data_IF_597485613995
#
_entry.id   IF_597485613995
#
_cell.length_a   1.000
_cell.length_b   1.000
_cell.length_c   1.000
_cell.angle_alpha   90.00
_cell.angle_beta   90.00
_cell.angle_gamma   90.00
#
_symmetry.space_group_name_H-M   'P 1'
#
loop_
_entity.id
_entity.type
_entity.pdbx_description
1 polymer ?
#
# COMPACT_ATOMS: atom_id res chain seq x y z
N UNK A 1 -15.92 1.57 34.77
CA UNK A 1 -14.94 1.57 34.51
C UNK A 1 -15.67 1.59 32.81
N UNK A 2 -16.23 0.65 32.38
CA UNK A 2 -16.48 0.31 30.95
C UNK A 2 -17.25 0.88 30.37
N UNK A 3 -18.47 1.71 31.42
CA UNK A 3 -19.24 2.25 30.78
C UNK A 3 -19.42 3.68 29.92
N UNK A 4 -18.11 4.12 30.77
CA UNK A 4 -17.43 5.49 30.91
C UNK A 4 -17.25 5.68 29.63
N UNK A 5 -16.34 4.76 29.01
CA UNK A 5 -15.36 4.70 27.34
C UNK A 5 -16.54 4.57 26.69
N UNK A 6 -17.61 3.95 26.68
CA UNK A 6 -18.34 3.99 25.22
C UNK A 6 -19.49 5.57 25.45
N UNK A 7 -19.50 5.96 26.64
CA UNK A 7 -20.20 7.27 26.58
C UNK A 7 -19.15 8.62 25.93
N UNK A 8 -18.38 8.24 26.20
CA UNK A 8 -17.15 9.50 25.42
C UNK A 8 -16.75 9.18 23.87
N UNK A 9 -16.77 7.98 23.53
CA UNK A 9 -17.41 7.45 21.97
C UNK A 9 -18.29 7.93 21.28
N UNK A 10 -19.72 7.74 21.88
CA UNK A 10 -20.47 7.67 21.78
C UNK A 10 -20.96 9.71 21.64
N UNK A 11 -20.23 10.26 22.69
CA UNK A 11 -20.63 12.13 22.78
C UNK A 11 -19.32 12.40 21.78
N UNK A 12 -18.61 11.93 21.25
CA UNK A 12 -17.80 12.22 20.11
C UNK A 12 -18.08 12.23 18.79
N UNK A 13 -19.28 10.92 18.87
CA UNK A 13 -19.49 10.60 17.47
C UNK A 13 -20.46 12.23 17.11
N UNK A 14 -21.52 12.41 17.96
CA UNK A 14 -22.12 13.46 17.87
C UNK A 14 -21.67 14.87 17.57
N UNK A 15 -20.31 15.01 18.09
CA UNK A 15 -19.96 16.24 18.05
C UNK A 15 -19.22 16.64 16.85
N UNK A 16 -18.62 15.39 16.05
CA UNK A 16 -18.57 15.16 14.84
C UNK A 16 -19.47 15.43 13.95
N UNK A 17 -20.67 14.37 13.88
CA UNK A 17 -21.52 15.12 12.79
C UNK A 17 -22.14 16.25 12.98
N UNK A 18 -22.22 17.14 14.09
CA UNK A 18 -22.68 18.56 14.41
C UNK A 18 -21.75 19.83 13.53
N UNK A 19 -19.90 19.27 13.32
CA UNK A 19 -19.29 20.14 12.12
C UNK A 19 -19.14 20.01 11.11
N UNK A 20 -19.74 18.94 10.53
CA UNK A 20 -19.95 18.44 9.33
C UNK A 20 -21.14 19.65 8.51
N UNK A 21 -22.42 19.30 9.06
CA UNK A 21 -23.03 20.32 8.29
C UNK A 21 -22.23 21.69 7.87
N UNK A 22 -21.35 22.57 8.02
CA UNK A 22 -21.04 24.04 7.52
C UNK A 22 -20.43 24.05 6.23
N UNK A 23 -19.67 22.96 5.74
CA UNK A 23 -18.82 22.98 4.57
C UNK A 23 -18.96 22.34 3.49
N UNK A 24 -20.01 22.33 3.14
CA UNK A 24 -20.35 21.83 1.62
C UNK A 24 -20.75 22.67 0.53
N UNK A 25 -19.90 23.49 -0.23
CA UNK A 25 -20.13 23.95 -1.56
C UNK A 25 -18.96 23.44 -2.34
N UNK A 26 -19.94 22.85 -3.23
CA UNK A 26 -19.39 22.38 -4.73
C UNK A 26 -17.83 21.49 -5.07
N UNK A 27 -18.47 20.14 -5.45
CA UNK A 27 -18.04 20.14 -6.69
C UNK A 27 -18.79 18.36 -6.85
N UNK A 28 -19.22 18.64 -8.13
CA UNK A 28 -19.59 17.21 -8.41
C UNK A 28 -18.69 16.04 -9.22
N UNK A 29 -18.47 15.02 -8.32
CA UNK A 29 -17.56 13.84 -9.10
C UNK A 29 -18.14 12.68 -8.43
N UNK A 30 -18.46 12.18 -9.53
CA UNK A 30 -19.52 10.56 -9.96
C UNK A 30 -19.36 10.07 -8.79
N UNK A 31 -19.67 9.01 -7.85
CA UNK A 31 -19.86 7.45 -7.37
C UNK A 31 -18.74 6.80 -7.57
N UNK A 32 -17.73 6.39 -6.47
CA UNK A 32 -17.10 5.41 -6.23
C UNK A 32 -15.66 6.07 -6.17
N UNK A 33 -14.95 5.94 -4.84
CA UNK A 33 -13.59 6.19 -4.47
C UNK A 33 -12.92 4.61 -5.25
N UNK A 34 -12.85 4.33 -6.40
CA UNK A 34 -11.57 3.58 -7.14
C UNK A 34 -10.61 4.06 -6.83
N UNK A 35 -9.53 3.91 -5.98
CA UNK A 35 -7.99 4.31 -5.96
C UNK A 35 -7.33 3.42 -7.42
N UNK A 36 -6.88 4.55 -7.94
CA UNK A 36 -6.59 4.56 -9.18
C UNK A 36 -5.55 3.29 -9.73
N UNK A 37 -5.23 2.36 -8.72
CA UNK A 37 -4.04 1.26 -9.46
C UNK A 37 -4.35 0.66 -10.47
N UNK A 38 -5.80 1.05 -11.48
CA UNK A 38 -5.84 -0.46 -12.13
C UNK A 38 -6.73 -0.17 -13.01
N UNK A 39 -7.91 0.63 -13.19
CA UNK A 39 -8.83 1.16 -14.39
C UNK A 39 -7.30 1.18 -15.72
N UNK A 40 -7.86 1.13 -16.56
CA UNK A 40 -6.62 1.49 -16.77
C UNK A 40 -6.67 2.77 -17.27
N UNK A 41 -5.84 4.19 -17.63
CA UNK A 41 -5.64 5.19 -17.68
C UNK A 41 -6.64 5.73 -18.88
N UNK A 42 -6.66 4.85 -20.20
CA UNK A 42 -7.80 5.05 -21.14
C UNK A 42 -9.47 4.34 -20.55
N UNK A 43 -9.96 4.02 -19.91
CA UNK A 43 -10.93 3.78 -19.09
C UNK A 43 -11.56 5.00 -18.73
N UNK A 44 -10.43 5.71 -17.93
CA UNK A 44 -10.27 7.08 -16.95
C UNK A 44 -10.91 8.07 -17.65
N UNK A 45 -9.58 7.70 -19.12
CA UNK A 45 -9.60 8.72 -19.97
C UNK A 45 -10.90 9.21 -21.22
N UNK A 46 -11.79 7.80 -21.30
CA UNK A 46 -13.24 8.07 -21.65
C UNK A 46 -14.22 8.63 -20.48
N UNK A 47 -14.05 8.83 -19.12
CA UNK A 47 -14.91 9.55 -18.64
C UNK A 47 -14.85 11.02 -18.09
N UNK A 48 -13.60 11.90 -18.45
CA UNK A 48 -13.33 12.78 -17.95
C UNK A 48 -13.56 14.07 -19.06
N UNK A 49 -14.21 14.92 -18.91
CA UNK A 49 -14.39 15.65 -19.67
C UNK A 49 -13.15 16.71 -20.15
N UNK A 50 -12.52 16.88 -21.84
CA UNK A 50 -11.54 17.05 -22.16
C UNK A 50 -11.22 18.34 -21.46
N UNK A 51 -11.48 19.45 -21.02
CA UNK A 51 -11.66 20.77 -20.89
C UNK A 51 -11.15 20.97 -19.41
N UNK A 52 -11.75 20.36 -18.88
CA UNK A 52 -11.03 20.40 -17.01
C UNK A 52 -9.56 19.74 -16.76
N UNK A 53 -9.50 19.10 -17.68
CA UNK A 53 -8.15 17.51 -17.04
C UNK A 53 -7.05 17.78 -17.57
N UNK A 54 -6.89 19.12 -17.78
CA UNK A 54 -5.12 19.74 -17.92
C UNK A 54 -4.61 19.59 -17.04
N UNK A 55 -5.50 19.98 -15.88
CA UNK A 55 -4.44 20.52 -14.30
C UNK A 55 -5.50 19.95 -13.28
N UNK A 56 -5.44 19.16 -12.51
CA UNK A 56 -6.29 18.83 -11.16
C UNK A 56 -4.90 18.82 -9.70
N UNK A 57 -5.61 19.46 -9.06
CA UNK A 57 -4.75 19.26 -7.37
C UNK A 57 -5.79 18.09 -6.82
N UNK A 58 -5.48 17.79 -5.55
CA UNK A 58 -5.90 17.10 -4.62
C UNK A 58 -5.28 16.88 -3.38
N UNK A 59 -5.90 17.25 -2.38
CA UNK A 59 -5.24 16.67 -1.15
C UNK A 59 -6.25 15.60 -0.24
N UNK A 60 -5.38 14.94 -0.09
CA UNK A 60 -5.73 13.33 0.08
C UNK A 60 -5.16 13.40 1.72
N UNK A 61 -6.56 13.38 2.19
CA UNK A 61 -5.80 13.19 4.16
C UNK A 61 -7.08 11.95 5.05
N UNK A 62 -6.17 11.47 5.76
CA UNK A 62 -6.80 10.99 6.55
C UNK A 62 -6.24 11.09 8.18
N UNK A 63 -7.65 11.36 8.82
CA UNK A 63 -7.32 11.68 10.36
C UNK A 63 -8.04 10.76 10.75
N UNK A 64 -7.34 10.54 12.40
CA UNK A 64 -8.36 9.47 13.22
C UNK A 64 -8.41 9.63 14.67
N UNK A 65 -9.55 9.58 15.28
CA UNK A 65 -9.01 9.06 16.93
C UNK A 65 -8.94 7.44 16.95
N UNK A 66 -8.08 7.22 17.61
CA UNK A 66 -7.76 5.81 18.03
C UNK A 66 -7.87 5.30 19.59
N UNK A 67 -8.54 4.27 19.91
CA UNK A 67 -8.20 4.40 21.35
C UNK A 67 -7.26 2.28 21.35
N UNK A 68 -6.57 2.36 22.10
CA UNK A 68 -5.93 0.87 22.04
C UNK A 68 -6.90 -0.16 22.98
N UNK A 69 -6.87 -0.95 23.03
CA UNK A 69 -8.01 -1.61 24.25
C UNK A 69 -6.96 -3.12 24.90
N UNK A 70 -6.01 -2.88 24.91
CA UNK A 70 -4.98 -3.69 25.51
C UNK A 70 -3.53 -3.10 26.17
N UNK A 71 -2.97 -3.23 26.65
CA UNK A 71 -1.98 -3.05 27.01
C UNK A 71 -1.97 -1.20 27.95
N UNK A 72 -0.86 -0.46 27.79
CA UNK A 72 -0.76 0.93 28.18
C UNK A 72 -1.93 1.56 27.46
N UNK A 73 -2.94 2.60 28.31
CA UNK A 73 -4.01 3.12 27.61
C UNK A 73 -3.50 4.04 27.12
N UNK A 74 -3.57 4.07 25.60
CA UNK A 74 -2.39 5.18 24.16
C UNK A 74 -3.88 5.79 23.75
N UNK A 75 -4.60 6.91 23.79
CA UNK A 75 -6.02 7.09 23.22
C UNK A 75 -5.62 8.24 22.84
N UNK A 76 -6.01 8.70 21.50
CA UNK A 76 -5.41 10.12 20.92
C UNK A 76 -5.93 10.57 19.55
N UNK A 77 -6.09 11.76 19.17
CA UNK A 77 -5.88 12.12 17.59
C UNK A 77 -4.90 11.98 17.22
N UNK A 78 -4.81 10.96 16.00
CA UNK A 78 -3.57 10.84 15.16
C UNK A 78 -3.44 11.58 13.25
N UNK A 79 -2.46 12.28 13.23
CA UNK A 79 -2.51 12.46 11.66
C UNK A 79 -1.83 11.47 10.74
N UNK A 80 -2.91 10.22 10.38
CA UNK A 80 -2.34 8.86 9.61
C UNK A 80 -1.42 9.26 8.10
N UNK A 81 -2.24 10.53 7.29
CA UNK A 81 -1.65 10.83 6.06
C UNK A 81 -2.19 11.89 5.73
N UNK A 82 -1.19 12.88 4.76
CA UNK A 82 -1.58 13.93 4.15
C UNK A 82 -0.45 13.37 2.93
N UNK A 83 -1.50 13.78 1.58
CA UNK A 83 -1.10 13.95 0.41
C UNK A 83 -1.72 14.80 -0.28
N UNK A 84 -0.53 15.55 -1.26
CA UNK A 84 -0.99 16.60 -1.92
C UNK A 84 -0.51 15.38 -3.24
N UNK A 85 -1.91 15.73 -4.60
CA UNK A 85 -1.62 15.05 -5.61
C UNK A 85 -1.66 16.62 -7.07
N UNK A 86 -0.94 16.25 -7.88
CA UNK A 86 -1.23 17.11 -8.64
C UNK A 86 -1.08 15.86 -10.42
N UNK A 87 -2.53 16.04 -11.33
CA UNK A 87 -2.20 14.77 -12.27
C UNK A 87 -3.05 16.02 -13.33
N UNK A 88 -3.04 14.97 -14.45
CA UNK A 88 -3.40 15.77 -15.72
C UNK A 88 -3.44 15.62 -17.25
N UNK A 89 -3.93 16.07 -18.32
CA UNK A 89 -3.25 15.97 -19.26
C UNK A 89 -2.76 16.76 -20.00
N UNK A 90 -1.95 16.90 -20.86
CA UNK A 90 -1.29 18.11 -21.40
C UNK A 90 -1.92 18.13 -23.05
N UNK A 91 -2.12 17.07 -23.68
CA UNK A 91 -2.49 16.30 -24.80
C UNK A 91 -3.66 14.91 -25.00
N UNK A 92 -3.61 14.86 -25.82
CA UNK A 92 -3.81 13.66 -26.41
C UNK A 92 -3.14 12.11 -26.12
N UNK A 93 -2.39 12.61 -26.10
CA UNK A 93 -0.89 11.89 -25.76
C UNK A 93 -0.22 11.97 -24.58
N UNK A 94 0.11 12.79 -23.91
CA UNK A 94 0.76 13.29 -22.75
C UNK A 94 -0.30 13.40 -21.51
N UNK A 95 0.14 13.03 -20.59
CA UNK A 95 -0.47 12.89 -19.13
C UNK A 95 0.97 12.94 -17.93
N UNK A 96 0.87 13.31 -16.98
CA UNK A 96 1.23 13.36 -16.04
C UNK A 96 0.72 13.41 -14.21
N UNK A 97 1.18 12.67 -13.53
CA UNK A 97 1.26 12.61 -12.10
C UNK A 97 2.20 12.89 -11.42
N UNK A 98 2.07 13.63 -10.40
CA UNK A 98 2.84 14.02 -9.41
C UNK A 98 2.54 14.11 -7.75
N UNK A 99 3.06 13.23 -6.78
CA UNK A 99 2.33 13.25 -5.44
C UNK A 99 3.51 13.32 -4.67
N UNK A 100 3.25 14.07 -3.72
CA UNK A 100 4.00 14.45 -2.50
C UNK A 100 3.13 13.95 -0.89
N UNK A 101 4.39 12.98 0.39
CA UNK A 101 3.83 12.85 1.38
C UNK A 101 4.13 13.30 2.26
N UNK A 102 3.17 14.28 2.95
CA UNK A 102 3.89 15.20 4.12
C UNK A 102 4.28 14.75 5.07
N UNK A 103 3.86 12.79 5.43
CA UNK A 103 4.09 12.58 6.54
C UNK A 103 4.78 11.96 6.39
N UNK A 104 5.87 12.01 5.52
CA UNK A 104 7.32 11.73 5.75
C UNK A 104 8.42 12.86 5.70
N UNK A 105 9.50 12.28 5.89
CA UNK A 105 10.65 12.81 6.04
C UNK A 105 10.75 13.51 4.62
N UNK A 106 11.54 14.84 4.82
CA UNK A 106 11.90 15.62 3.52
C UNK A 106 13.90 15.26 2.79
N UNK A 107 13.74 13.94 3.62
CA UNK A 107 15.59 13.88 3.33
C UNK A 107 15.63 13.28 1.92
N UNK A 108 16.52 13.74 1.26
CA UNK A 108 17.11 13.58 -0.20
C UNK A 108 17.48 12.22 -0.33
N UNK A 109 17.07 11.55 -1.15
CA UNK A 109 17.65 10.29 -1.17
C UNK A 109 18.49 10.35 -2.57
N UNK A 110 19.34 8.55 -3.02
CA UNK A 110 20.70 8.82 -3.93
C UNK A 110 20.19 9.36 -5.35
N UNK A 111 19.06 8.87 -5.67
CA UNK A 111 18.42 9.74 -6.56
C UNK A 111 18.10 10.99 -6.96
N UNK A 112 18.50 12.02 -6.50
CA UNK A 112 18.00 12.99 -6.05
C UNK A 112 16.58 13.88 -5.82
N UNK A 113 15.70 13.05 -5.22
CA UNK A 113 13.96 13.38 -5.18
C UNK A 113 14.53 13.03 -3.51
N UNK A 114 13.20 13.79 -2.52
CA UNK A 114 13.07 13.78 -1.55
C UNK A 114 12.79 12.68 -1.58
N UNK A 115 12.43 12.19 -0.21
CA UNK A 115 11.42 10.68 0.48
C UNK A 115 10.30 11.36 0.31
N UNK A 116 9.32 12.39 0.71
CA UNK A 116 8.24 12.90 0.60
C UNK A 116 7.78 12.64 -0.90
N UNK A 117 8.57 13.01 -2.08
CA UNK A 117 8.30 13.10 -3.37
C UNK A 117 7.98 10.83 -3.64
N UNK A 118 6.69 10.69 -3.82
CA UNK A 118 7.50 9.25 -4.10
C UNK A 118 5.75 9.19 -5.01
N UNK A 119 5.73 9.88 -6.10
CA UNK A 119 5.29 9.52 -7.08
C UNK A 119 5.74 10.71 -8.30
N UNK A 120 6.62 11.06 -9.57
CA UNK A 120 6.45 12.12 -10.59
C UNK A 120 7.05 11.27 -11.58
N UNK A 121 5.54 11.13 -12.68
CA UNK A 121 6.37 10.34 -13.78
C UNK A 121 5.36 11.24 -14.64
N UNK A 122 5.09 10.45 -16.06
CA UNK A 122 4.94 11.05 -17.29
C UNK A 122 4.53 10.05 -18.08
N UNK A 123 3.29 10.02 -18.85
CA UNK A 123 2.83 8.65 -19.27
C UNK A 123 2.47 9.96 -21.36
N UNK A 124 3.11 9.00 -21.94
CA UNK A 124 2.96 8.52 -23.16
C UNK A 124 2.10 7.65 -24.15
N UNK A 125 0.98 7.75 -24.17
CA UNK A 125 0.29 6.97 -25.70
C UNK A 125 0.55 6.93 -26.69
N UNK A 126 1.46 6.15 -26.88
CA UNK A 126 1.94 5.86 -28.66
C UNK A 126 0.88 5.80 -29.42
N UNK A 127 0.15 5.13 -29.14
CA UNK A 127 -1.74 4.77 -29.96
C UNK A 127 -2.53 4.04 -29.06
N UNK A 128 -3.20 3.62 -29.73
CA UNK A 128 -4.65 3.19 -28.70
C UNK A 128 -3.86 2.12 -28.04
N UNK A 129 -3.28 1.02 -28.43
CA UNK A 129 -2.52 -0.03 -27.49
C UNK A 129 -1.42 0.23 -26.93
N UNK A 130 -0.35 1.18 -27.50
CA UNK A 130 0.58 1.23 -26.51
C UNK A 130 1.29 2.38 -25.95
N UNK A 131 1.13 1.87 -24.44
CA UNK A 131 1.61 3.36 -23.66
C UNK A 131 3.52 3.06 -22.88
N UNK A 132 4.34 4.12 -22.80
CA UNK A 132 5.30 4.39 -21.96
C UNK A 132 5.08 5.02 -21.07
N UNK A 133 5.39 4.76 -19.78
CA UNK A 133 5.62 5.38 -18.85
C UNK A 133 6.95 5.61 -17.60
N UNK A 134 7.29 6.73 -18.27
CA UNK A 134 9.05 7.73 -17.08
C UNK A 134 8.85 8.01 -15.96
N UNK A 135 9.59 8.01 -14.90
CA UNK A 135 9.82 8.70 -13.67
C UNK A 135 9.79 8.02 -12.58
N UNK A 136 9.63 8.44 -11.58
CA UNK A 136 9.27 7.38 -10.11
C UNK A 136 7.99 7.40 -9.76
N UNK A 137 7.94 5.83 -9.54
CA UNK A 137 6.34 5.41 -9.72
C UNK A 137 6.51 4.64 -9.05
N UNK A 138 5.68 3.81 -8.38
CA UNK A 138 5.09 2.49 -7.50
C UNK A 138 5.64 1.48 -8.70
N UNK A 139 6.20 0.78 -8.61
CA UNK A 139 6.20 -0.44 -9.02
C UNK A 139 4.99 -1.32 -9.39
N UNK A 140 4.71 -1.48 -10.96
CA UNK A 140 3.42 -2.59 -11.22
C UNK A 140 3.53 -3.43 -10.37
N UNK A 141 3.74 -3.90 -9.35
CA UNK A 141 3.17 -5.12 -8.51
C UNK A 141 1.87 -5.39 -8.69
N UNK A 142 1.34 -6.92 -8.61
CA UNK A 142 0.09 -7.17 -8.68
C UNK A 142 -0.48 -7.11 -7.21
N UNK A 143 -1.73 -6.91 -7.06
CA UNK A 143 -2.27 -7.01 -5.82
C UNK A 143 -3.36 -5.58 -5.24
N UNK A 144 -4.39 -5.75 -5.16
CA UNK A 144 -5.60 -4.72 -4.41
C UNK A 144 -5.24 -4.00 -3.08
N UNK A 145 -4.88 -4.72 -2.51
CA UNK A 145 -4.35 -4.05 -1.11
C UNK A 145 -3.28 -2.83 -1.27
N UNK A 146 -1.88 -3.06 -2.84
CA UNK A 146 -1.13 -2.52 -2.93
C UNK A 146 -1.53 -1.56 -3.51
N UNK A 147 -2.60 -1.54 -4.48
CA UNK A 147 -2.93 -1.01 -5.46
C UNK A 147 -3.45 0.59 -4.36
N UNK A 148 -4.46 0.26 -3.47
CA UNK A 148 -5.45 1.04 -2.70
C UNK A 148 -4.80 1.89 -2.18
N UNK A 149 -5.93 3.02 -2.28
CA UNK A 149 -5.24 4.56 -1.79
C UNK A 149 -5.31 4.30 -0.15
N UNK A 150 -3.69 4.42 -0.02
CA UNK A 150 -3.22 4.82 1.34
C UNK A 150 -4.25 5.15 2.37
N UNK A 151 -5.02 6.22 1.80
CA UNK A 151 -5.97 7.49 2.99
C UNK A 151 -6.96 6.25 3.74
N UNK A 152 -7.88 5.10 2.06
CA UNK A 152 -8.53 4.24 2.51
C UNK A 152 -8.02 3.37 3.50
N UNK A 153 -6.68 2.64 3.54
CA UNK A 153 -5.96 1.64 4.28
C UNK A 153 -6.07 1.87 5.92
N UNK A 154 -6.88 1.33 6.65
CA UNK A 154 -6.82 1.27 7.97
C UNK A 154 -5.98 0.92 8.37
N UNK A 155 -5.05 -0.24 7.88
CA UNK A 155 -3.74 -1.35 8.52
C UNK A 155 -3.54 -2.12 6.86
N UNK A 156 -2.17 -1.86 6.66
CA UNK A 156 -1.69 -2.91 6.09
C UNK A 156 -1.45 -4.06 6.34
N UNK A 157 -1.59 -4.87 5.87
CA UNK A 157 -0.51 -6.70 5.66
C UNK A 157 1.15 -5.89 5.91
N UNK A 158 1.85 -6.63 7.03
CA UNK A 158 3.59 -6.55 6.99
C UNK A 158 4.35 -6.45 6.42
N UNK A 159 3.61 -7.26 5.24
CA UNK A 159 4.31 -7.45 3.77
C UNK A 159 4.09 -6.12 3.17
N UNK A 160 3.10 -5.77 3.08
CA UNK A 160 2.54 -3.93 2.29
C UNK A 160 3.48 -2.79 3.20
N UNK A 161 3.15 -2.94 4.62
CA UNK A 161 3.77 -1.76 5.09
C UNK A 161 5.30 -1.71 5.28
N UNK A 162 5.82 -2.98 5.28
CA UNK A 162 7.62 -2.76 4.91
C UNK A 162 8.09 -2.85 3.64
N UNK A 163 7.48 -2.97 2.59
CA UNK A 163 7.79 -2.87 1.34
C UNK A 163 7.89 -1.46 0.58
N UNK A 164 9.23 -0.92 0.44
CA UNK A 164 9.02 0.59 -0.99
C UNK A 164 9.21 0.21 -1.97
N UNK A 165 8.39 0.56 -2.73
CA UNK A 165 8.06 0.51 -4.47
C UNK A 165 8.18 1.38 -5.04
N UNK A 166 8.24 2.72 -4.55
CA UNK A 166 8.20 3.73 -4.97
C UNK A 166 9.46 3.86 -6.43
N UNK A 167 9.78 3.84 -7.27
CA UNK A 167 10.99 3.59 -7.67
C UNK A 167 11.45 4.61 -9.30
N UNK A 168 12.07 5.05 -9.01
CA UNK A 168 12.19 5.40 -10.78
C UNK A 168 12.84 4.15 -11.53
N UNK A 169 12.09 4.99 -12.57
CA UNK A 169 11.96 3.34 -13.85
C UNK A 169 11.36 3.97 -15.17
N UNK A 170 11.31 2.75 -16.14
CA UNK A 170 10.02 3.14 -17.17
C UNK A 170 9.10 1.86 -17.06
N UNK A 171 8.48 1.87 -18.02
CA UNK A 171 7.34 1.06 -17.80
C UNK A 171 6.78 1.26 -19.51
N UNK A 172 6.71 0.03 -20.17
CA UNK A 172 5.90 -0.04 -21.61
C UNK A 172 4.69 -1.40 -21.42
N UNK A 173 3.57 -0.77 -21.35
CA UNK A 173 2.31 -1.37 -21.20
C UNK A 173 1.52 -1.05 -22.86
N UNK A 174 0.83 -2.61 -22.93
CA UNK A 174 0.26 -3.10 -23.94
C UNK A 174 -0.93 -3.95 -24.16
N UNK A 175 -2.13 -2.88 -24.11
CA UNK A 175 -3.46 -3.43 -24.71
C UNK A 175 -3.17 -5.10 -25.56
N UNK A 176 -3.00 -6.09 -25.11
CA UNK A 176 -3.57 -7.35 -25.64
C UNK A 176 -4.68 -7.50 -26.48
N UNK A 177 -5.58 -7.10 -25.77
CA UNK A 177 -6.93 -7.21 -26.06
C UNK A 177 -7.83 -6.64 -25.33
N UNK A 178 -9.77 -5.98 -25.72
CA UNK A 178 -9.88 -5.23 -24.82
C UNK A 178 -9.76 -5.71 -23.13
N UNK A 179 -9.34 -4.73 -22.49
CA UNK A 179 -9.63 -5.17 -20.88
C UNK A 179 -8.52 -6.28 -20.39
N UNK A 180 -7.35 -6.81 -21.24
CA UNK A 180 -6.23 -7.45 -21.28
C UNK A 180 -4.97 -6.37 -21.35
N UNK A 181 -4.31 -6.01 -20.24
CA UNK A 181 -3.31 -5.31 -20.58
C UNK A 181 -1.94 -5.62 -20.21
N UNK A 182 -0.66 -6.31 -20.32
CA UNK A 182 0.77 -6.87 -20.16
C UNK A 182 1.67 -5.83 -20.15
N UNK A 183 2.20 -5.52 -19.03
CA UNK A 183 3.17 -4.95 -19.01
C UNK A 183 4.60 -4.87 -18.35
N UNK A 184 5.50 -4.14 -18.81
CA UNK A 184 6.95 -4.82 -18.34
C UNK A 184 7.90 -3.43 -17.96
N UNK A 185 8.14 -3.33 -17.03
CA UNK A 185 9.02 -2.52 -15.65
C UNK A 185 10.12 -2.32 -16.02
N UNK A 186 10.86 -1.72 -15.93
CA UNK A 186 12.57 -1.52 -15.32
C UNK A 186 12.48 -0.51 -14.79
N UNK A 187 13.02 -0.87 -13.51
CA UNK A 187 13.57 0.06 -12.59
C UNK A 187 14.75 0.26 -11.90
N UNK A 188 15.28 1.13 -11.00
CA UNK A 188 16.00 0.71 -9.75
C UNK A 188 15.87 -0.20 -8.69
N UNK A 189 16.57 -0.76 -8.32
CA UNK A 189 16.00 -1.28 -7.33
C UNK A 189 15.97 -1.12 -6.14
N UNK A 190 16.38 0.09 -5.66
CA UNK A 190 16.52 1.02 -4.56
C UNK A 190 16.52 2.17 -5.41
N UNK A 191 16.13 3.67 -4.13
CA UNK A 191 16.43 4.93 -4.56
C UNK A 191 17.15 5.51 -3.42
N UNK A 192 18.10 4.96 -2.71
CA UNK A 192 19.52 4.95 -1.90
C UNK A 192 20.18 3.76 -2.17
N UNK A 193 21.66 4.53 -2.10
CA UNK A 193 22.60 3.78 -2.03
C UNK A 193 23.06 2.41 -1.00
N UNK A 194 23.66 0.99 -1.62
CA UNK A 194 23.04 0.27 -0.97
C UNK A 194 23.78 -0.21 0.47
N UNK A 195 24.70 0.64 0.78
CA UNK A 195 25.04 1.14 1.96
C UNK A 195 24.10 1.66 3.43
N UNK A 196 23.14 2.25 2.66
CA UNK A 196 22.04 3.45 3.45
C UNK A 196 21.08 2.14 3.33
N UNK A 197 20.74 1.46 2.51
CA UNK A 197 19.40 0.24 2.84
C UNK A 197 19.47 -0.97 3.20
N UNK A 198 21.34 -0.86 3.24
CA UNK A 198 21.44 -2.35 4.46
C UNK A 198 22.84 -2.08 4.89
N UNK A 199 22.31 -0.76 5.74
CA UNK A 199 24.10 -0.94 6.47
C UNK A 199 24.82 -1.79 7.27
N UNK A 200 25.79 -2.08 7.18
CA UNK A 200 26.75 -2.82 7.71
C UNK A 200 26.46 -4.40 7.44
N UNK A 201 26.13 -4.28 6.35
CA UNK A 201 25.73 -6.05 5.87
C UNK A 201 27.22 -6.37 4.64
N UNK A 202 27.89 -5.64 4.99
CA UNK A 202 28.87 -5.60 3.86
C UNK A 202 29.24 -5.94 2.11
N UNK A 203 27.83 -5.67 1.71
CA UNK A 203 27.25 -5.76 0.38
C UNK A 203 28.15 -5.00 -0.30
N UNK A 204 28.36 -6.26 -1.28
CA UNK A 204 29.37 -5.48 -3.01
C UNK A 204 28.20 -4.58 -3.63
N UNK A 205 28.82 -3.76 -4.44
CA UNK A 205 27.87 -2.73 -5.50
C UNK A 205 27.70 -3.35 -6.21
N UNK A 206 26.60 -3.53 -6.94
CA UNK A 206 26.21 -4.23 -8.66
C UNK A 206 26.46 -3.04 -9.24
N UNK A 207 26.86 -3.35 -10.35
CA UNK A 207 26.96 -2.28 -12.17
C UNK A 207 25.88 -1.85 -12.13
N UNK A 208 25.18 -2.84 -12.19
CA UNK A 208 23.27 -2.35 -12.10
C UNK A 208 22.40 -3.24 -11.58
N UNK A 209 21.99 -2.34 -10.11
CA UNK A 209 20.85 -2.83 -9.40
C UNK A 209 19.49 -2.11 -10.13
N UNK A 210 19.10 -3.48 -10.46
CA UNK A 210 18.05 -3.24 -11.42
C UNK A 210 16.61 -3.96 -11.02
N UNK A 211 15.26 -3.43 -11.02
CA UNK A 211 14.06 -4.18 -10.79
C UNK A 211 13.29 -4.38 -12.17
N UNK A 212 13.31 -6.00 -12.96
CA UNK A 212 12.53 -5.98 -13.84
C UNK A 212 11.32 -6.57 -13.20
N UNK A 213 9.73 -5.99 -13.78
CA UNK A 213 8.55 -6.02 -13.57
C UNK A 213 7.79 -7.09 -14.35
N UNK A 214 7.10 -8.05 -14.70
CA UNK A 214 6.17 -8.44 -15.60
C UNK A 214 5.14 -8.22 -15.33
N UNK A 215 3.90 -7.54 -15.46
CA UNK A 215 2.63 -7.30 -15.08
C UNK A 215 1.43 -7.63 -16.09
N UNK A 216 0.55 -8.25 -15.71
CA UNK A 216 -0.73 -8.74 -15.96
C UNK A 216 -2.00 -8.32 -15.27
N UNK A 217 -2.86 -7.30 -16.25
CA UNK A 217 -3.87 -6.44 -15.58
C UNK A 217 -5.31 -7.39 -16.36
N UNK A 218 -5.94 -8.04 -16.40
CA UNK A 218 -7.05 -8.73 -17.02
C UNK A 218 -8.28 -8.10 -16.22
N UNK A 219 -9.30 -8.15 -17.36
CA UNK A 219 -11.22 -7.68 -16.68
C UNK A 219 -11.69 -8.78 -17.18
N UNK A 220 -12.12 -9.67 -16.81
CA UNK A 220 -13.35 -11.02 -17.11
C UNK A 220 -14.48 -11.18 -16.37
N UNK A 221 -15.40 -12.19 -16.99
CA UNK A 221 -16.43 -12.39 -16.26
C UNK A 221 -17.32 -11.29 -15.82
N UNK A 222 -17.80 -10.63 -17.68
CA UNK A 222 -18.67 -9.76 -17.69
C UNK A 222 -18.35 -8.18 -17.11
N UNK A 223 -16.67 -7.76 -17.08
CA UNK A 223 -16.17 -6.92 -16.44
C UNK A 223 -16.55 -6.78 -15.08
N UNK A 224 -16.73 -7.78 -14.28
CA UNK A 224 -16.92 -7.77 -12.80
C UNK A 224 -15.71 -8.52 -12.38
N UNK A 225 -14.81 -9.57 -12.61
CA UNK A 225 -13.60 -9.52 -12.12
C UNK A 225 -12.38 -9.22 -12.81
N UNK A 226 -11.86 -8.55 -12.05
CA UNK A 226 -10.26 -7.99 -12.44
C UNK A 226 -9.22 -8.73 -11.80
N UNK A 227 -8.38 -8.57 -12.55
CA UNK A 227 -6.69 -9.13 -11.58
C UNK A 227 -5.77 -8.56 -12.05
N UNK A 228 -4.83 -8.34 -11.12
CA UNK A 228 -3.68 -7.85 -10.98
C UNK A 228 -2.69 -8.91 -10.95
N UNK A 229 -2.23 -9.51 -11.50
CA UNK A 229 -1.30 -10.24 -11.24
C UNK A 229 0.77 -10.12 -11.98
N UNK A 230 1.77 -10.25 -10.58
CA UNK A 230 3.02 -9.78 -11.10
C UNK A 230 4.00 -10.88 -10.83
N UNK A 231 5.26 -10.27 -11.37
CA UNK A 231 6.60 -11.06 -11.03
C UNK A 231 6.93 -10.29 -11.24
N UNK A 232 7.88 -10.27 -10.35
CA UNK A 232 9.34 -8.98 -10.23
C UNK A 232 10.52 -9.72 -10.07
N UNK A 233 11.35 -9.41 -10.44
CA UNK A 233 12.93 -10.20 -10.74
C UNK A 233 13.64 -8.71 -10.30
N UNK A 234 14.38 -8.63 -9.06
CA UNK A 234 14.99 -7.70 -8.69
C UNK A 234 16.46 -7.79 -8.16
N UNK A 235 17.73 -7.24 -8.99
CA UNK A 235 19.01 -7.46 -8.61
C UNK A 235 19.30 -6.03 -7.58
N UNK A 236 19.75 -6.17 -6.56
CA UNK A 236 20.41 -5.22 -5.43
C UNK A 236 21.68 -5.21 -5.44
N UNK A 237 22.29 -6.31 -5.11
CA UNK A 237 23.81 -5.91 -5.05
C UNK A 237 24.63 -7.34 -5.66
N UNK A 238 25.97 -7.05 -6.39
CA UNK A 238 26.85 -8.39 -6.51
C UNK A 238 26.27 -9.76 -5.85
N UNK A 239 26.12 -10.67 -6.56
CA UNK A 239 25.09 -11.93 -5.84
C UNK A 239 23.94 -11.82 -5.17
N UNK A 240 23.22 -10.26 -4.98
CA UNK A 240 22.43 -10.25 -4.03
C UNK A 240 20.74 -10.48 -4.97
N UNK A 241 19.87 -11.12 -5.16
CA UNK A 241 18.49 -10.50 -5.80
C UNK A 241 17.43 -11.32 -5.15
N UNK A 242 16.07 -10.82 -4.94
CA UNK A 242 15.10 -10.72 -4.44
C UNK A 242 14.14 -10.87 -5.82
N UNK A 243 12.87 -12.04 -5.44
CA UNK A 243 11.66 -12.04 -6.61
C UNK A 243 10.28 -11.81 -5.59
N UNK A 244 9.98 -11.75 -6.30
CA UNK A 244 8.40 -11.34 -5.42
C UNK A 244 7.44 -11.74 -7.29
N UNK A 245 6.36 -12.69 -6.40
CA UNK A 245 5.60 -13.48 -6.82
C UNK A 245 3.96 -12.36 -6.12
N UNK A 246 3.19 -11.86 -7.00
CA UNK A 246 2.12 -10.63 -6.72
C UNK A 246 0.52 -10.80 -7.43
N UNK A 247 -0.71 -11.92 -6.70
CA UNK A 247 -1.51 -12.26 -7.58
C UNK A 247 -2.96 -11.39 -6.27
N UNK A 248 -3.51 -10.52 -7.21
CA UNK A 248 -4.48 -9.97 -7.38
C UNK A 248 -5.98 -10.37 -7.76
N UNK A 249 -7.12 -10.62 -7.45
CA UNK A 249 -8.24 -10.61 -8.11
C UNK A 249 -9.55 -10.00 -7.05
N UNK A 250 -10.35 -9.04 -8.22
CA UNK A 250 -11.31 -7.97 -7.56
C UNK A 250 -12.69 -8.41 -8.21
N UNK A 251 -13.23 -8.54 -6.97
CA UNK A 251 -14.57 -8.94 -7.85
C UNK A 251 -15.48 -7.90 -7.46
N UNK A 252 -16.27 -7.17 -8.34
CA UNK A 252 -17.15 -5.86 -8.31
C UNK A 252 -18.60 -6.32 -8.69
N UNK A 253 -18.89 -6.52 -7.82
CA UNK A 253 -20.90 -7.13 -8.27
C UNK A 253 -21.70 -6.45 -7.25
N UNK A 254 -22.63 -5.85 -7.94
CA UNK A 254 -23.66 -5.15 -7.47
C UNK A 254 -23.53 -3.92 -6.37
N UNK A 255 -23.62 -4.08 -5.11
CA UNK A 255 -23.22 -3.84 -3.89
C UNK A 255 -21.95 -4.24 -3.19
N UNK A 256 -20.95 -5.12 -3.83
CA UNK A 256 -20.07 -6.07 -3.40
C UNK A 256 -18.64 -5.35 -3.91
N UNK A 257 -17.88 -5.33 -3.37
CA UNK A 257 -16.45 -5.28 -3.69
C UNK A 257 -15.65 -6.40 -2.88
N UNK A 258 -15.11 -6.98 -3.56
CA UNK A 258 -14.58 -7.99 -2.92
C UNK A 258 -13.08 -8.11 -3.44
N UNK A 259 -11.84 -8.35 -2.91
CA UNK A 259 -10.67 -8.63 -3.41
C UNK A 259 -9.70 -9.82 -2.08
N UNK A 260 -8.92 -10.56 -3.16
CA UNK A 260 -8.48 -11.07 -2.25
C UNK A 260 -7.14 -11.75 -3.09
N UNK A 261 -5.92 -11.71 -2.19
CA UNK A 261 -4.22 -11.63 -2.78
C UNK A 261 -3.58 -12.09 -2.41
N UNK A 262 -2.25 -12.70 -2.83
CA UNK A 262 -1.68 -13.95 -2.36
C UNK A 262 -0.25 -12.79 -3.02
N UNK A 263 0.48 -13.05 -1.92
CA UNK A 263 1.91 -12.49 -1.78
C UNK A 263 2.95 -13.40 -1.84
N UNK A 264 3.92 -13.76 -2.06
CA UNK A 264 5.43 -14.22 -1.88
C UNK A 264 5.94 -14.03 -2.54
N UNK A 265 7.60 -13.70 -1.68
CA UNK A 265 8.46 -13.31 -1.30
C UNK A 265 9.85 -14.65 -0.90
N UNK A 266 10.73 -14.08 -2.36
CA UNK A 266 11.72 -15.13 -1.90
C UNK A 266 13.20 -13.75 -2.16
N UNK A 267 13.69 -13.73 -1.21
CA UNK A 267 14.74 -12.65 -0.67
C UNK A 267 16.21 -13.19 -0.38
N UNK A 268 17.12 -12.92 -1.02
CA UNK A 268 18.40 -13.58 -0.78
C UNK A 268 18.76 -12.44 0.16
N UNK A 269 18.84 -11.44 0.82
CA UNK A 269 18.94 -10.68 1.31
C UNK A 269 17.20 -9.95 2.28
N UNK A 270 17.13 -9.78 3.94
CA UNK A 270 15.50 -9.90 3.89
C UNK A 270 15.30 -8.43 3.64
N UNK A 271 14.83 -7.92 2.42
CA UNK A 271 14.42 -6.68 2.05
C UNK A 271 12.87 -5.80 2.78
N UNK A 272 12.11 -6.96 3.64
CA UNK A 272 11.30 -6.43 4.37
C UNK A 272 11.61 -5.90 5.75
N UNK A 273 12.87 -6.60 6.32
CA UNK A 273 13.51 -6.14 7.44
C UNK A 273 13.27 -6.65 8.48
N UNK A 274 11.82 -7.79 8.53
CA UNK A 274 10.80 -8.05 9.60
C UNK A 274 12.00 -9.08 10.22
N UNK A 275 12.27 -10.37 9.48
CA UNK A 275 12.81 -11.52 9.64
C UNK A 275 14.42 -10.97 10.69
N UNK A 276 14.64 -9.82 10.02
CA UNK A 276 16.24 -9.47 10.37
C UNK A 276 15.61 -8.84 12.11
N UNK A 277 14.93 -7.98 12.15
CA UNK A 277 14.29 -7.55 13.25
C UNK A 277 14.06 -8.39 14.35
N UNK A 278 13.64 -9.67 14.08
CA UNK A 278 12.55 -10.27 15.05
C UNK A 278 14.04 -11.32 15.33
N UNK A 279 15.42 -11.65 14.91
CA UNK A 279 16.09 -11.97 14.77
C UNK A 279 16.99 -11.45 15.84
N UNK A 280 17.35 -10.64 15.55
CA UNK A 280 18.36 -9.53 16.55
C UNK A 280 17.64 -9.13 18.12
N UNK A 281 15.89 -9.81 17.72
CA UNK A 281 14.96 -9.04 19.40
C UNK A 281 15.12 -10.58 20.09
N UNK A 282 15.76 -11.81 19.41
CA UNK A 282 15.67 -12.54 19.87
C UNK A 282 16.91 -13.48 20.23
N UNK A 283 18.14 -12.58 19.92
CA UNK A 283 19.49 -12.20 20.35
C UNK A 283 19.81 -13.62 19.16
N UNK A 284 19.36 -14.04 18.21
CA UNK A 284 20.10 -15.61 17.04
C UNK A 284 21.12 -14.34 16.76
N UNK A 285 22.37 -15.17 16.97
CA UNK A 285 23.71 -14.79 16.47
C UNK A 285 23.64 -14.94 15.00
N UNK A 286 24.58 -13.56 14.27
CA UNK A 286 24.86 -13.36 13.44
C UNK A 286 25.50 -14.26 12.52
N UNK A 287 25.70 -14.39 11.00
CA UNK A 287 27.23 -14.68 10.49
C UNK A 287 28.02 -14.42 10.91
N UNK A 288 29.41 -15.12 10.88
CA UNK A 288 30.66 -14.57 11.31
C UNK A 288 31.16 -13.80 10.20
N UNK A 289 31.48 -12.46 11.01
CA UNK A 289 32.11 -11.33 10.08
C UNK A 289 31.24 -9.84 10.20
N UNK A 290 29.83 -10.30 10.75
CA UNK A 290 29.12 -8.56 10.61
C UNK A 290 29.60 -8.14 12.10
N UNK A 291 29.76 -6.79 11.69
CA UNK A 291 30.48 -5.51 13.16
C UNK A 291 29.29 -6.01 14.03
N UNK A 292 29.53 -5.87 15.29
CA UNK A 292 27.90 -6.24 16.46
C UNK A 292 27.78 -4.88 16.61
N UNK A 293 27.89 -3.93 15.78
CA UNK A 293 27.58 -2.67 16.03
C UNK A 293 26.10 -2.66 15.10
N UNK A 294 26.38 -3.47 14.09
CA UNK A 294 25.73 -2.84 12.86
C UNK A 294 23.98 -3.95 12.72
N UNK A 295 22.92 -3.85 12.49
CA UNK A 295 21.93 -4.64 12.19
C UNK A 295 22.23 -5.68 11.40
N UNK A 296 22.30 -7.38 11.88
CA UNK A 296 22.52 -8.16 10.69
C UNK A 296 21.19 -8.52 10.01
N UNK A 297 21.68 -8.34 8.25
CA UNK A 297 20.40 -9.05 7.71
C UNK A 297 20.72 -10.30 7.64
N UNK A 298 19.52 -10.92 7.57
CA UNK A 298 19.37 -12.31 7.48
C UNK A 298 19.11 -12.49 5.90
N UNK A 299 19.75 -13.94 5.54
CA UNK A 299 19.78 -14.61 4.39
C UNK A 299 18.74 -15.27 3.88
N UNK A 300 18.15 -15.69 2.41
CA UNK A 300 17.51 -16.77 2.17
C UNK A 300 16.11 -16.51 2.65
N UNK A 301 15.27 -15.21 2.88
CA UNK A 301 14.05 -15.07 3.71
C UNK A 301 12.99 -15.49 2.57
N UNK A 302 12.02 -15.86 3.43
CA UNK A 302 10.60 -15.75 2.40
C UNK A 302 9.30 -15.40 2.83
N UNK A 303 8.55 -15.11 2.61
CA UNK A 303 7.42 -14.33 2.93
C UNK A 303 6.37 -15.02 2.15
N UNK A 304 5.27 -15.27 2.88
CA UNK A 304 3.63 -15.48 2.50
C UNK A 304 2.94 -14.74 3.15
N UNK A 305 1.72 -14.48 2.30
CA UNK A 305 0.86 -13.04 2.74
C UNK A 305 -0.51 -13.68 1.99
N UNK A 306 -1.51 -13.96 2.60
CA UNK A 306 -2.85 -13.66 1.65
C UNK A 306 -3.78 -12.78 2.14
N UNK A 307 -4.12 -11.74 1.64
CA UNK A 307 -4.80 -10.42 2.19
C UNK A 307 -6.30 -10.95 1.39
N UNK A 308 -7.35 -10.72 2.73
CA UNK A 308 -9.40 -10.57 1.87
C UNK A 308 -9.59 -9.43 2.30
N UNK A 309 -10.27 -8.80 1.32
CA UNK A 309 -11.42 -7.76 1.79
C UNK A 309 -12.31 -7.51 1.35
N UNK A 310 -13.54 -7.28 1.98
CA UNK A 310 -15.14 -7.51 1.64
C UNK A 310 -15.31 -6.02 1.89
N UNK A 311 -16.04 -5.32 0.81
CA UNK A 311 -16.64 -4.10 0.91
C UNK A 311 -18.73 -4.35 0.56
N UNK A 312 -20.14 -3.73 1.43
CA UNK A 312 -21.15 -4.23 1.02
C UNK A 312 -21.61 -2.89 0.91
N UNK A 313 -22.21 -2.34 0.16
CA UNK A 313 -23.02 -0.87 0.12
C UNK A 313 -24.31 -1.78 0.33
N UNK A 314 -25.23 -1.28 1.95
CA UNK A 314 -26.73 -1.50 2.20
C UNK A 314 -27.39 -0.64 1.68
N UNK A 315 -26.45 1.02 1.78
CA UNK A 315 -27.06 1.96 1.00
C UNK A 315 -26.39 2.89 0.46
N UNK A 316 -26.79 4.17 -0.31
CA UNK A 316 -25.84 4.88 -1.07
C UNK A 316 -24.82 5.31 0.53
N UNK A 317 -25.18 5.71 1.26
CA UNK A 317 -24.89 6.58 2.20
C UNK A 317 -23.93 5.67 3.24
N UNK A 318 -24.09 4.26 3.18
CA UNK A 318 -23.13 3.48 4.35
C UNK A 318 -22.98 1.98 4.05
N UNK A 319 -21.70 2.03 4.10
CA UNK A 319 -21.07 0.55 4.07
C UNK A 319 -20.43 -0.29 4.93
N UNK A 320 -20.63 -1.53 5.07
CA UNK A 320 -19.72 -2.18 6.07
C UNK A 320 -18.30 -3.17 5.29
N UNK A 321 -17.39 -2.69 5.73
CA UNK A 321 -16.27 -3.24 5.08
C UNK A 321 -15.37 -4.83 6.31
N UNK A 322 -14.91 -5.53 5.56
CA UNK A 322 -14.02 -6.63 6.13
C UNK A 322 -12.79 -6.77 5.70
N UNK A 323 -11.76 -6.85 6.97
CA UNK A 323 -10.52 -7.45 6.19
C UNK A 323 -9.73 -8.20 6.94
N UNK A 324 -9.24 -9.26 6.45
CA UNK A 324 -8.10 -10.14 6.98
C UNK A 324 -7.40 -11.11 6.52
N UNK A 325 -5.69 -10.68 7.02
CA UNK A 325 -4.99 -11.06 6.27
C UNK A 325 -3.95 -12.37 7.54
N UNK A 326 -3.03 -13.20 6.65
CA UNK A 326 -2.42 -14.26 7.13
C UNK A 326 -1.09 -13.93 6.64
N UNK A 327 0.23 -14.29 7.47
CA UNK A 327 1.74 -13.69 6.90
C UNK A 327 1.99 -15.21 7.30
N UNK A 328 3.48 -15.33 7.01
CA UNK A 328 4.15 -16.59 7.71
C UNK A 328 5.67 -15.84 7.01
N UNK A 329 6.50 -15.77 7.79
CA UNK A 329 7.89 -15.86 7.70
C UNK A 329 9.01 -16.57 8.06
N UNK A 330 9.93 -17.12 6.71
CA UNK A 330 10.96 -18.02 7.77
C UNK A 330 12.44 -17.97 6.83
N UNK A 331 13.10 -18.30 7.78
CA UNK A 331 14.77 -18.17 6.90
C UNK A 331 15.41 -19.55 7.04
N UNK A 332 14.53 -20.51 6.25
CA UNK A 332 14.71 -21.80 6.01
C UNK A 332 16.48 -21.98 6.88
N UNK A 333 17.48 -21.50 6.55
CA UNK A 333 18.75 -22.13 6.61
C UNK A 333 19.25 -21.69 7.94
N UNK A 334 18.36 -21.09 8.59
CA UNK A 334 17.94 -21.09 10.14
C UNK A 334 17.55 -21.40 11.08
N UNK A 335 17.66 -22.80 12.02
CA UNK A 335 17.04 -23.60 12.63
C UNK A 335 16.21 -22.95 13.32
N UNK A 336 16.46 -21.61 14.11
CA UNK A 336 15.77 -20.98 14.94
C UNK A 336 14.46 -20.30 14.36
N UNK A 337 14.71 -20.17 13.01
CA UNK A 337 13.87 -19.13 11.96
C UNK A 337 13.15 -19.71 11.03
N UNK A 338 13.17 -21.40 10.83
CA UNK A 338 11.87 -21.91 10.23
C UNK A 338 11.25 -22.06 10.25
N UNK A 339 9.96 -21.26 9.54
CA UNK A 339 8.49 -21.22 10.05
C UNK A 339 8.24 -20.53 10.87
N UNK A 340 8.87 -19.60 11.50
CA UNK A 340 8.70 -19.34 13.11
C UNK A 340 8.01 -18.14 13.49
N UNK A 341 7.68 -17.76 12.11
CA UNK A 341 6.38 -17.10 12.26
C UNK A 341 5.09 -16.98 11.53
N UNK A 342 4.29 -16.15 12.88
CA UNK A 342 2.50 -16.21 12.26
C UNK A 342 2.09 -15.27 12.09
N UNK A 343 1.40 -14.05 11.26
CA UNK A 343 0.94 -12.85 11.44
C UNK A 343 -0.29 -13.03 11.59
N UNK A 344 -1.51 -12.58 12.13
CA UNK A 344 -2.58 -12.46 11.42
C UNK A 344 -3.85 -10.47 11.60
N UNK A 345 -4.03 -10.14 10.89
CA UNK A 345 -4.48 -9.03 11.16
C UNK A 345 -5.96 -9.38 10.56
N UNK A 346 -7.02 -8.85 11.28
CA UNK A 346 -8.57 -8.53 11.37
C UNK A 346 -8.67 -6.33 10.96
N UNK A 347 -10.00 -6.65 10.73
CA UNK A 347 -10.31 -5.38 10.60
C UNK A 347 -12.07 -5.23 9.89
N UNK A 348 -13.15 -4.64 11.42
CA UNK A 348 -14.11 -4.64 10.62
C UNK A 348 -14.29 -3.00 10.93
N UNK A 349 -15.12 -2.37 9.75
CA UNK A 349 -15.47 -0.81 9.86
C UNK A 349 -16.88 -0.83 8.99
N UNK A 350 -17.38 -0.06 9.66
CA UNK A 350 -18.81 1.26 9.33
C UNK A 350 -18.32 1.88 8.99
N UNK A 351 -18.94 2.25 7.77
CA UNK A 351 -18.92 4.14 7.00
C UNK A 351 -19.67 4.47 6.91
N UNK A 352 -19.61 5.42 6.61
CA UNK A 352 -20.54 6.57 6.58
C UNK A 352 -20.28 7.87 5.50
N UNK A 353 -21.27 7.64 4.41
CA UNK A 353 -20.67 8.94 3.32
C UNK A 353 -21.96 10.06 3.17
N UNK A 354 -21.55 11.00 3.67
CA UNK A 354 -22.67 11.78 4.66
C UNK A 354 -23.30 12.70 3.37
N UNK A 355 -22.16 13.10 2.47
CA UNK A 355 -22.43 13.83 1.30
C UNK A 355 -21.80 12.58 -0.29
N UNK A 356 -22.47 12.10 -1.28
CA UNK A 356 -22.02 11.39 -2.41
C UNK A 356 -21.46 12.17 -3.56
N UNK A 357 -21.44 13.50 -3.48
CA UNK A 357 -20.68 14.45 -4.34
C UNK A 357 -19.42 14.87 -4.09
N UNK A 358 -19.30 14.30 -2.84
CA UNK A 358 -17.34 14.47 -2.33
C UNK A 358 -16.84 13.23 -2.25
N UNK A 359 -15.48 12.79 -2.11
CA UNK A 359 -14.82 11.66 -2.25
C UNK A 359 -14.88 11.55 -0.24
N UNK A 360 -15.65 11.75 0.61
CA UNK A 360 -15.38 11.91 2.13
C UNK A 360 -16.16 10.66 3.08
N UNK A 361 -15.77 10.21 3.82
CA UNK A 361 -16.52 9.20 4.93
C UNK A 361 -16.08 9.50 6.07
N UNK A 362 -16.81 8.65 7.06
CA UNK A 362 -16.31 8.85 8.12
C UNK A 362 -16.45 6.70 8.61
N UNK A 363 -15.29 6.61 9.15
CA UNK A 363 -15.02 5.35 9.54
C UNK A 363 -14.93 5.01 10.60
N UNK A 364 -15.85 4.00 11.62
CA UNK A 364 -15.81 3.54 12.41
C UNK A 364 -15.47 2.15 12.54
N UNK A 365 -13.84 1.90 12.99
CA UNK A 365 -13.78 0.72 13.10
C UNK A 365 -13.03 -0.32 13.86
N UNK A 366 -12.92 -1.58 13.91
CA UNK A 366 -12.18 -2.21 15.20
C UNK A 366 -11.05 -2.84 14.77
N UNK A 367 -10.04 -2.95 14.71
CA UNK A 367 -8.74 -3.30 14.14
C UNK A 367 -8.08 -4.19 14.69
N UNK A 368 -7.22 -5.16 14.63
CA UNK A 368 -6.74 -6.17 15.47
C UNK A 368 -5.41 -6.84 14.77
N UNK A 369 -4.64 -7.05 15.69
CA UNK A 369 -3.62 -7.82 15.24
C UNK A 369 -2.92 -8.59 15.58
N UNK A 370 -2.37 -10.04 15.39
CA UNK A 370 -1.52 -10.94 16.58
C UNK A 370 -0.29 -11.78 15.74
N UNK A 371 0.89 -11.38 16.38
CA UNK A 371 1.88 -12.19 16.06
C UNK A 371 2.09 -13.41 16.87
N UNK A 372 2.74 -14.40 16.22
CA UNK A 372 2.92 -16.01 17.09
C UNK A 372 4.18 -16.11 16.59
N UNK A 373 4.88 -16.49 17.37
CA UNK A 373 6.25 -17.25 17.06
C UNK A 373 6.35 -18.38 16.99
N UNK A 374 7.67 -18.86 16.85
CA UNK A 374 7.43 -20.82 17.16
C UNK A 374 8.63 -20.77 18.62
N UNK A 375 8.38 -21.48 20.16
CA UNK A 375 8.95 -21.88 20.85
C UNK A 375 10.81 -21.17 20.48
N UNK A 376 11.10 -22.22 19.85
CA UNK A 376 12.35 -22.18 19.44
C UNK A 376 12.99 -20.86 19.09
N UNK A 377 12.30 -19.66 18.87
CA UNK A 377 12.65 -18.62 18.74
C UNK A 377 13.67 -17.59 19.93
N UNK A 378 12.52 -17.95 20.70
CA UNK A 378 12.17 -17.23 21.89
C UNK A 378 11.64 -15.86 22.38
N UNK A 379 10.76 -15.27 21.28
CA UNK A 379 10.29 -14.20 21.01
C UNK A 379 8.62 -14.82 21.89
N UNK A 380 7.87 -13.77 22.87
CA UNK A 380 6.72 -13.67 22.98
C UNK A 380 5.95 -13.52 21.91
N UNK A 381 4.86 -14.13 22.05
CA UNK A 381 3.83 -13.91 21.51
C UNK A 381 3.11 -12.73 21.51
N UNK A 382 2.38 -11.31 20.64
CA UNK A 382 1.68 -10.19 21.07
C UNK A 382 0.81 -10.12 20.10
N UNK A 383 -0.29 -9.09 21.05
CA UNK A 383 -1.27 -8.82 20.22
C UNK A 383 -1.94 -7.43 20.54
N UNK A 384 -2.44 -6.71 19.73
CA UNK A 384 -2.74 -5.61 19.40
C UNK A 384 -4.13 -5.23 19.04
N UNK A 385 -4.72 -4.38 19.61
CA UNK A 385 -6.53 -4.00 19.29
C UNK A 385 -6.47 -2.79 19.53
N UNK A 386 -7.53 -1.89 18.92
CA UNK A 386 -7.63 -0.63 18.25
C UNK A 386 -8.88 -0.50 18.17
N UNK A 387 -9.54 0.34 18.51
CA UNK A 387 -11.14 1.16 18.25
C UNK A 387 -10.74 2.35 17.56
N UNK A 388 -11.29 2.66 16.44
CA UNK A 388 -11.10 3.85 15.58
C UNK A 388 -11.83 4.44 14.85
N UNK A 389 -12.04 6.24 15.04
CA UNK A 389 -13.01 6.83 14.30
C UNK A 389 -12.19 7.57 13.59
N UNK A 390 -12.03 7.32 12.30
CA UNK A 390 -11.24 8.04 11.17
C UNK A 390 -12.49 8.97 10.15
N UNK A 391 -11.38 10.17 10.04
CA UNK A 391 -12.05 11.04 8.52
C UNK A 391 -11.56 10.66 7.37
N UNK A 392 -11.68 10.31 6.76
CA UNK A 392 -10.74 10.14 5.16
C UNK A 392 -11.78 11.10 4.23
N UNK A 393 -10.62 11.68 3.77
CA UNK A 393 -11.14 13.01 2.86
C UNK A 393 -10.47 13.17 1.93
N UNK A 394 -10.31 13.02 0.41
CA UNK A 394 -10.20 13.86 -0.75
C UNK A 394 -10.63 14.67 -1.23
N UNK A 395 -9.63 16.35 -0.81
CA UNK A 395 -10.01 17.40 -1.24
C UNK A 395 -10.08 17.50 -2.76
N UNK A 396 -10.42 17.73 -3.90
CA UNK A 396 -10.35 18.19 -4.96
C UNK A 396 -10.29 19.80 -4.79
N UNK A 397 -9.07 20.41 -5.04
CA UNK A 397 -8.94 21.71 -4.86
C UNK A 397 -9.09 22.76 -6.06
N UNK A 398 -8.79 21.89 -7.22
CA UNK A 398 -8.91 22.40 -8.33
C UNK A 398 -8.56 21.68 -9.91
#
# INVERSE_FOLDING_TARGET
MKHKRILRLGLMAVFVMTAVNGWAQGANTGMGGRDEGVASILEKLKVMDKKNDAFNIFLNTNTAYEENLGGDPDGGFKGRRLRFEARGFLDEHWSYRLRFKFENSWQKQDDGFSNSLDIMMVNYQVNKRLRLKVGKQALGMGGFEYDANAIQVLDYSDFNANFNTSLIGMEVAYDVSKGQEISLAVSNSNNNSIEKVYPGAGLQKSRHPLAVTVNWMGNRLWDKLENHWSYTYMHEASGVSNQFLMLGSLLTWNKWQCYLDYYHAWENIDRHGIVSADAAAAGIAQPEGSDASSPAYIRDVRYQTFVGYCQYHFSPHWAGTVKGFAEWASAPDISALKNYRRNYGYQVALQWFPDLSQDAHLSLAYVGKTTRYDDAVGLPNHSSNRVELSLIYRIKIF
#
